data_IF_410017488127
#
_entry.id   IF_410017488127
#
_cell.length_a   1.000
_cell.length_b   1.000
_cell.length_c   1.000
_cell.angle_alpha   90.00
_cell.angle_beta   90.00
_cell.angle_gamma   90.00
#
_symmetry.space_group_name_H-M   'P 1'
#
loop_
_entity.id
_entity.type
_entity.pdbx_description
1 polymer ?
#
# COMPACT_ATOMS: atom_id res chain seq x y z
N UNK A 1 -4.83 -10.67 -24.13
CA UNK A 1 -4.98 -12.36 -24.09
C UNK A 1 -4.22 -13.07 -22.97
N UNK A 2 -3.97 -13.22 -21.93
CA UNK A 2 -3.65 -13.53 -20.41
C UNK A 2 -3.11 -15.39 -20.71
N UNK A 3 -1.95 -15.98 -19.88
CA UNK A 3 -1.10 -16.71 -19.16
C UNK A 3 -2.66 -18.05 -18.75
N UNK A 4 -2.46 -19.28 -19.06
CA UNK A 4 -3.55 -19.54 -17.78
C UNK A 4 -3.09 -19.23 -16.75
N UNK A 5 -4.33 -19.48 -15.94
CA UNK A 5 -4.55 -19.52 -14.29
C UNK A 5 -3.19 -20.14 -13.84
N UNK A 6 -2.68 -21.32 -14.01
CA UNK A 6 -1.73 -21.78 -13.85
C UNK A 6 0.14 -21.39 -13.93
N UNK A 7 -0.26 -21.51 -15.10
CA UNK A 7 1.26 -20.45 -15.56
C UNK A 7 1.32 -19.02 -15.00
N UNK A 8 0.24 -18.46 -14.77
CA UNK A 8 0.48 -17.30 -14.16
C UNK A 8 0.98 -17.12 -12.83
N UNK A 9 0.15 -18.49 -11.57
CA UNK A 9 0.86 -18.41 -10.38
C UNK A 9 1.97 -18.82 -10.53
N UNK A 10 2.59 -20.06 -11.11
CA UNK A 10 3.70 -20.69 -11.29
C UNK A 10 5.09 -19.63 -11.65
N UNK A 11 4.80 -18.82 -12.58
CA UNK A 11 5.62 -17.79 -12.79
C UNK A 11 5.56 -16.70 -11.60
N UNK A 12 4.92 -16.14 -11.14
CA UNK A 12 4.65 -14.97 -10.52
C UNK A 12 5.38 -15.64 -8.98
N UNK A 13 4.90 -16.68 -8.51
CA UNK A 13 5.97 -17.39 -7.29
C UNK A 13 7.35 -17.72 -7.55
N UNK A 14 7.78 -17.90 -9.04
CA UNK A 14 8.95 -18.77 -9.11
C UNK A 14 10.15 -17.23 -9.35
N UNK A 15 9.33 -15.93 -9.60
CA UNK A 15 9.98 -14.40 -9.45
C UNK A 15 10.17 -14.22 -8.19
N UNK A 16 9.62 -14.00 -7.23
CA UNK A 16 9.45 -13.92 -5.97
C UNK A 16 8.76 -12.45 -6.07
N UNK A 17 7.30 -12.31 -7.09
CA UNK A 17 7.21 -10.83 -7.29
C UNK A 17 7.98 -9.95 -8.14
N UNK A 18 9.09 -10.21 -8.10
CA UNK A 18 10.18 -9.19 -8.50
C UNK A 18 9.98 -9.80 -10.21
N UNK A 19 10.91 -8.07 -10.71
CA UNK A 19 10.87 -8.10 -12.41
C UNK A 19 12.01 -8.98 -12.65
N UNK A 20 12.12 -9.96 -14.13
CA UNK A 20 13.08 -10.93 -13.72
C UNK A 20 14.52 -9.84 -14.81
N UNK A 21 14.21 -9.00 -15.37
CA UNK A 21 15.18 -8.07 -15.94
C UNK A 21 15.77 -7.21 -14.65
N UNK A 22 15.06 -6.25 -14.43
CA UNK A 22 15.91 -4.93 -13.25
C UNK A 22 15.43 -5.57 -11.89
N UNK A 23 14.51 -6.88 -11.12
CA UNK A 23 14.95 -7.17 -10.19
C UNK A 23 13.97 -6.89 -8.99
N UNK A 24 13.38 -5.31 -9.73
CA UNK A 24 12.49 -4.74 -8.52
C UNK A 24 11.58 -5.30 -8.39
N UNK A 25 11.45 -5.00 -6.36
CA UNK A 25 10.04 -5.80 -5.87
C UNK A 25 8.87 -4.83 -6.74
N UNK A 26 7.87 -5.88 -7.17
CA UNK A 26 6.43 -5.23 -7.69
C UNK A 26 5.29 -5.59 -7.08
N UNK A 27 5.53 -6.58 -6.22
CA UNK A 27 3.96 -7.20 -5.79
C UNK A 27 2.91 -7.58 -6.42
N UNK A 28 2.38 -6.55 -6.38
CA UNK A 28 0.97 -6.72 -8.03
C UNK A 28 1.06 -5.89 -8.93
N UNK A 29 2.01 -5.21 -8.71
CA UNK A 29 2.13 -4.41 -10.53
C UNK A 29 3.15 -4.93 -11.62
N UNK A 30 2.66 -6.07 -11.74
CA UNK A 30 3.20 -7.07 -12.95
C UNK A 30 3.06 -7.45 -13.92
N UNK A 31 3.23 -7.66 -15.29
CA UNK A 31 2.88 -8.28 -16.42
C UNK A 31 3.58 -9.31 -16.70
N UNK A 32 2.85 -10.27 -17.15
CA UNK A 32 3.49 -11.52 -17.82
C UNK A 32 3.39 -11.67 -19.03
N UNK A 33 4.91 -11.60 -19.92
CA UNK A 33 5.07 -11.25 -21.31
C UNK A 33 5.60 -12.64 -21.80
N UNK A 34 5.46 -12.76 -23.24
CA UNK A 34 5.14 -14.23 -23.93
C UNK A 34 6.93 -14.06 -24.40
N UNK A 35 8.12 -14.57 -24.01
CA UNK A 35 9.02 -14.31 -24.36
C UNK A 35 9.28 -14.42 -26.47
N UNK A 36 8.66 -15.18 -26.48
CA UNK A 36 8.37 -15.79 -28.10
C UNK A 36 7.23 -15.15 -27.79
N UNK A 37 6.65 -14.62 -28.88
CA UNK A 37 5.28 -13.63 -29.29
C UNK A 37 4.18 -14.63 -30.26
N UNK A 38 3.20 -14.73 -29.23
CA UNK A 38 2.01 -15.49 -29.77
C UNK A 38 2.04 -15.58 -31.56
N UNK A 39 2.10 -14.16 -31.81
CA UNK A 39 2.26 -13.93 -33.49
C UNK A 39 3.26 -15.02 -34.12
N UNK A 40 4.06 -15.09 -33.45
CA UNK A 40 5.30 -16.13 -34.36
C UNK A 40 5.62 -17.29 -33.43
N UNK A 41 3.53 -17.79 -33.24
CA UNK A 41 3.86 -19.57 -32.85
C UNK A 41 4.64 -20.05 -31.23
N UNK A 42 4.47 -18.97 -30.44
CA UNK A 42 4.49 -18.31 -28.90
C UNK A 42 3.47 -19.67 -28.32
N UNK A 43 3.74 -20.37 -27.09
CA UNK A 43 3.28 -20.98 -26.44
C UNK A 43 2.42 -20.56 -25.29
N UNK A 44 1.51 -20.41 -24.24
CA UNK A 44 1.20 -20.05 -23.12
C UNK A 44 1.55 -21.15 -22.35
N UNK A 45 3.11 -21.06 -22.00
CA UNK A 45 3.37 -22.46 -21.28
C UNK A 45 4.56 -21.43 -20.56
N UNK A 46 4.65 -22.11 -19.38
CA UNK A 46 5.67 -21.47 -18.31
C UNK A 46 7.22 -20.90 -18.70
N UNK A 47 7.65 -22.08 -20.15
CA UNK A 47 9.37 -21.44 -20.48
C UNK A 47 8.89 -20.58 -21.40
N UNK A 48 7.68 -20.08 -22.08
CA UNK A 48 7.65 -18.69 -22.46
C UNK A 48 6.92 -17.58 -21.65
N UNK A 49 6.73 -17.86 -20.51
CA UNK A 49 6.54 -16.33 -19.89
C UNK A 49 7.57 -16.22 -19.19
N UNK A 50 7.62 -14.58 -19.14
CA UNK A 50 8.67 -14.06 -17.96
C UNK A 50 8.10 -13.13 -17.25
N UNK A 51 7.87 -12.70 -16.20
CA UNK A 51 7.24 -11.80 -15.25
C UNK A 51 8.02 -10.33 -15.29
N UNK A 52 7.36 -9.08 -15.69
CA UNK A 52 8.20 -8.07 -15.64
C UNK A 52 7.35 -6.96 -15.13
N UNK A 53 7.97 -5.81 -14.03
CA UNK A 53 7.48 -4.72 -13.76
C UNK A 53 6.87 -3.83 -15.34
N UNK A 54 5.60 -2.90 -14.70
CA UNK A 54 5.24 -2.01 -15.98
C UNK A 54 6.28 -1.43 -16.70
N UNK A 55 7.54 -0.99 -16.05
CA UNK A 55 8.44 0.04 -17.23
C UNK A 55 8.84 -1.22 -18.08
N UNK A 56 9.52 -2.43 -17.14
CA UNK A 56 10.34 -2.75 -18.60
C UNK A 56 9.21 -3.36 -19.42
N UNK A 57 8.37 -3.99 -19.20
CA UNK A 57 7.06 -4.49 -20.26
C UNK A 57 6.92 -3.63 -21.49
N UNK A 58 6.32 -2.37 -20.69
CA UNK A 58 6.23 -1.33 -21.99
C UNK A 58 7.73 -0.82 -22.70
N UNK A 59 8.75 -1.20 -22.14
CA UNK A 59 9.88 -0.83 -22.95
C UNK A 59 9.97 -2.19 -24.04
N UNK A 60 9.56 -3.33 -23.97
CA UNK A 60 9.40 -4.35 -25.09
C UNK A 60 8.95 -4.24 -26.37
N UNK A 61 8.08 -3.09 -26.08
CA UNK A 61 7.04 -2.71 -27.14
C UNK A 61 7.70 -1.35 -28.16
N UNK A 62 8.36 -0.99 -27.51
CA UNK A 62 9.16 0.24 -28.01
C UNK A 62 10.28 0.41 -28.84
N UNK A 63 10.65 -0.14 -29.29
CA UNK A 63 12.24 -0.68 -30.24
C UNK A 63 12.03 -0.33 -31.46
N UNK A 64 12.00 0.58 -32.22
CA UNK A 64 12.10 1.28 -33.88
C UNK A 64 12.85 -0.07 -34.53
N UNK A 65 12.95 -0.97 -35.63
CA UNK A 65 13.63 -1.68 -36.14
C UNK A 65 14.44 -0.38 -36.77
N UNK A 66 14.36 0.63 -37.65
CA UNK A 66 15.12 1.64 -38.15
C UNK A 66 15.61 3.06 -37.23
N UNK A 67 15.43 2.52 -35.71
CA UNK A 67 16.38 3.74 -34.89
C UNK A 67 17.40 3.14 -34.36
N UNK A 68 18.60 3.51 -34.70
CA UNK A 68 20.00 2.91 -34.43
C UNK A 68 20.34 2.91 -32.54
N UNK A 69 19.74 3.52 -31.60
CA UNK A 69 19.94 3.71 -30.41
C UNK A 69 18.48 2.99 -29.52
N UNK A 70 19.24 1.61 -29.23
CA UNK A 70 18.56 0.76 -28.27
C UNK A 70 18.32 -0.51 -28.97
N UNK A 71 19.45 -1.53 -28.34
CA UNK A 71 18.91 -2.86 -28.64
C UNK A 71 17.71 -3.60 -28.13
N UNK A 72 17.13 -4.20 -28.98
CA UNK A 72 15.39 -4.73 -28.43
C UNK A 72 16.75 -6.71 -27.59
N UNK A 73 15.92 -6.63 -26.39
CA UNK A 73 15.84 -7.72 -26.30
C UNK A 73 15.63 -9.21 -26.60
N UNK A 74 16.48 -9.94 -27.36
CA UNK A 74 16.23 -11.04 -28.30
C UNK A 74 15.67 -11.88 -27.01
N UNK A 75 15.20 -13.19 -27.77
CA UNK A 75 14.12 -14.23 -27.02
C UNK A 75 15.25 -14.79 -26.27
N UNK A 76 16.62 -15.09 -26.67
CA UNK A 76 17.45 -16.04 -25.67
C UNK A 76 18.07 -15.21 -24.60
N UNK A 77 18.25 -13.52 -24.83
CA UNK A 77 18.34 -12.99 -23.67
C UNK A 77 17.21 -12.42 -22.70
N UNK A 78 16.14 -12.66 -22.72
CA UNK A 78 14.43 -12.60 -21.92
C UNK A 78 15.35 -14.01 -21.23
N UNK A 79 15.09 -15.24 -22.30
CA UNK A 79 15.58 -16.61 -21.03
C UNK A 79 16.32 -16.54 -20.35
N UNK A 80 17.55 -16.22 -20.54
CA UNK A 80 18.79 -15.54 -19.94
C UNK A 80 18.38 -15.16 -18.61
N UNK A 81 17.48 -13.69 -18.50
CA UNK A 81 17.34 -13.21 -17.46
C UNK A 81 16.60 -13.89 -16.79
N UNK A 82 15.14 -14.30 -17.06
CA UNK A 82 14.65 -15.51 -16.41
C UNK A 82 14.87 -16.31 -15.44
N UNK A 83 16.17 -17.23 -16.11
CA UNK A 83 16.07 -18.54 -15.64
C UNK A 83 17.72 -17.90 -15.00
N UNK A 84 17.94 -17.37 -14.79
CA UNK A 84 19.14 -16.53 -14.06
C UNK A 84 18.47 -15.99 -12.96
N UNK A 85 16.97 -15.67 -12.39
CA UNK A 85 16.44 -14.86 -11.49
C UNK A 85 15.67 -16.04 -10.87
N UNK A 86 15.16 -17.12 -11.72
CA UNK A 86 14.54 -17.83 -11.03
C UNK A 86 15.56 -19.08 -10.42
N UNK A 87 16.17 -19.10 -10.90
CA UNK A 87 17.86 -19.32 -10.11
C UNK A 87 18.16 -19.06 -8.64
N UNK A 88 18.30 -17.67 -8.85
CA UNK A 88 19.09 -16.87 -7.32
C UNK A 88 17.48 -16.73 -6.40
N UNK A 89 15.76 -17.00 -7.16
CA UNK A 89 15.09 -17.71 -6.02
C UNK A 89 15.10 -18.81 -5.22
N UNK A 90 15.24 -19.60 -6.57
CA UNK A 90 15.37 -21.02 -5.34
C UNK A 90 15.97 -21.24 -4.99
N UNK A 91 17.50 -20.72 -4.71
CA UNK A 91 18.60 -21.18 -3.98
C UNK A 91 18.58 -19.73 -3.04
N UNK A 92 17.94 -19.19 -2.57
CA UNK A 92 17.36 -18.29 -1.44
C UNK A 92 18.29 -17.01 -1.98
N UNK A 93 19.43 -16.98 -3.00
CA UNK A 93 20.42 -16.09 -2.58
C UNK A 93 19.77 -14.54 -3.43
N UNK A 94 18.74 -14.76 -4.15
CA UNK A 94 18.08 -13.69 -4.05
C UNK A 94 17.62 -12.29 -2.94
N UNK A 95 17.45 -12.65 -1.99
CA UNK A 95 16.84 -12.50 -0.84
C UNK A 95 18.24 -12.24 0.04
N UNK A 96 19.55 -12.77 -0.25
CA UNK A 96 20.56 -12.77 0.75
C UNK A 96 21.51 -11.43 0.46
N UNK A 97 21.31 -10.41 -0.08
CA UNK A 97 21.83 -9.08 -0.14
C UNK A 97 21.09 -8.48 -1.05
N UNK A 98 19.99 -7.83 -0.60
CA UNK A 98 20.43 -6.12 -0.80
C UNK A 98 20.77 -5.53 1.19
N UNK A 99 21.66 -5.31 0.91
CA UNK A 99 22.44 -4.72 2.21
C UNK A 99 21.48 -3.51 2.33
N UNK A 100 20.93 -3.51 3.40
CA UNK A 100 19.41 -2.60 3.63
C UNK A 100 20.64 -1.33 3.91
N UNK A 101 20.27 -0.45 3.25
CA UNK A 101 21.16 0.88 3.92
C UNK A 101 21.16 1.29 5.11
N UNK A 102 22.13 2.35 5.58
CA UNK A 102 21.72 2.92 6.97
C UNK A 102 20.56 3.61 6.90
N UNK A 103 20.23 4.45 5.66
CA UNK A 103 19.10 5.48 5.67
C UNK A 103 17.67 4.56 5.63
N UNK A 104 18.21 3.78 4.94
CA UNK A 104 16.68 2.88 5.15
C UNK A 104 16.45 2.11 6.19
N UNK A 105 17.58 1.80 7.58
CA UNK A 105 17.53 1.17 8.63
C UNK A 105 16.78 2.41 9.65
N UNK A 106 17.24 3.84 9.53
CA UNK A 106 16.98 4.79 9.69
C UNK A 106 15.05 5.32 9.47
N UNK A 107 15.48 5.46 8.59
CA UNK A 107 14.28 5.17 7.97
C UNK A 107 12.59 4.65 8.55
N UNK A 108 13.50 3.06 8.82
CA UNK A 108 12.16 1.82 9.10
C UNK A 108 11.76 2.50 10.44
N UNK A 109 12.92 2.66 11.28
CA UNK A 109 12.92 3.42 12.93
C UNK A 109 12.21 4.34 13.17
N UNK A 110 11.85 5.41 12.18
CA UNK A 110 11.17 6.66 11.93
C UNK A 110 9.98 6.45 12.21
N UNK A 111 9.82 5.29 10.77
CA UNK A 111 7.93 4.86 10.94
C UNK A 111 7.35 3.67 12.06
N UNK A 112 8.30 3.08 12.26
CA UNK A 112 7.94 2.45 13.69
C UNK A 112 7.89 3.26 14.81
N UNK A 113 8.63 4.05 15.32
CA UNK A 113 8.15 5.64 16.22
C UNK A 113 7.30 6.46 16.41
N UNK A 114 6.28 6.19 15.28
CA UNK A 114 5.41 6.86 14.74
C UNK A 114 4.17 5.94 15.63
N UNK A 115 4.46 4.50 15.06
CA UNK A 115 3.16 3.68 15.96
C UNK A 115 4.11 4.02 17.32
N UNK A 116 3.68 4.67 18.06
CA UNK A 116 4.03 4.10 19.22
C UNK A 116 2.92 3.50 20.53
N UNK A 117 3.22 3.40 21.49
CA UNK A 117 2.33 2.40 21.99
C UNK A 117 0.59 3.00 22.02
N UNK A 118 0.88 4.25 22.49
CA UNK A 118 -0.02 5.50 22.61
C UNK A 118 -1.33 4.50 21.10
N UNK A 119 -0.64 4.88 20.02
CA UNK A 119 -1.31 4.79 18.52
C UNK A 119 -1.54 3.27 18.49
N UNK A 120 -0.57 2.66 19.13
CA UNK A 120 -0.63 0.82 18.53
C UNK A 120 -1.97 0.81 19.19
N UNK A 121 -2.27 1.01 20.56
CA UNK A 121 -3.28 0.91 20.94
C UNK A 121 -4.78 1.37 20.98
N UNK A 122 -4.78 2.83 20.36
CA UNK A 122 -5.91 3.09 19.56
C UNK A 122 -6.23 2.55 18.15
N UNK A 123 -4.77 1.75 17.04
CA UNK A 123 -5.78 1.08 16.31
C UNK A 123 -5.71 -0.10 16.13
N UNK A 124 -5.25 -0.98 17.59
CA UNK A 124 -5.51 -2.34 17.37
C UNK A 124 -6.96 -2.23 18.68
N UNK A 125 -7.16 -1.63 19.65
CA UNK A 125 -7.96 -1.78 20.79
C UNK A 125 -9.01 -1.15 21.00
N UNK A 126 -9.18 -0.20 20.76
CA UNK A 126 -10.40 0.78 20.85
C UNK A 126 -11.03 1.18 19.39
N UNK A 127 -12.54 1.24 20.04
CA UNK A 127 -13.29 1.49 18.85
C UNK A 127 -13.41 3.00 18.53
N UNK A 128 -13.84 3.56 17.34
CA UNK A 128 -14.17 5.23 16.74
C UNK A 128 -14.91 5.23 16.82
N UNK A 129 -16.22 4.93 17.14
CA UNK A 129 -17.25 4.87 16.94
C UNK A 129 -18.00 5.90 17.95
N UNK A 130 -17.29 5.66 19.02
CA UNK A 130 -17.40 6.82 20.18
C UNK A 130 -16.27 7.99 19.82
N UNK A 131 -16.23 8.36 21.60
CA UNK A 131 -15.31 9.90 21.50
C UNK A 131 -13.65 9.32 21.44
N UNK A 132 -12.81 10.20 20.87
CA UNK A 132 -11.30 9.92 21.09
C UNK A 132 -10.92 11.49 21.01
N UNK A 133 -10.05 11.62 21.82
CA UNK A 133 -8.87 12.84 21.62
C UNK A 133 -8.02 12.78 20.74
N UNK A 134 -8.09 13.64 19.50
CA UNK A 134 -7.69 14.31 18.17
C UNK A 134 -6.07 13.58 18.10
N UNK A 135 -5.56 14.02 19.55
CA UNK A 135 -4.10 13.66 19.42
C UNK A 135 -2.97 13.05 18.91
N UNK A 136 -4.42 11.55 19.78
CA UNK A 136 -3.97 10.19 19.50
C UNK A 136 -3.53 10.04 18.20
N UNK A 137 -3.44 10.82 17.15
CA UNK A 137 -3.03 10.39 15.59
C UNK A 137 -2.09 11.39 14.76
N UNK A 138 -1.52 12.45 15.99
CA UNK A 138 -0.76 13.75 15.68
C UNK A 138 0.93 12.86 14.76
N UNK A 139 1.21 11.97 15.34
CA UNK A 139 1.98 11.26 14.84
C UNK A 139 1.81 10.67 13.65
N UNK A 140 1.06 10.00 13.10
CA UNK A 140 1.15 9.64 11.92
C UNK A 140 0.47 11.09 10.85
N UNK A 141 0.10 12.00 11.04
CA UNK A 141 -0.20 13.01 10.47
C UNK A 141 1.11 13.83 10.43
N UNK A 142 1.97 13.83 11.52
CA UNK A 142 3.29 14.56 11.03
C UNK A 142 4.07 12.85 10.05
N UNK A 143 3.99 12.04 10.51
CA UNK A 143 4.62 10.96 9.45
C UNK A 143 4.22 11.28 7.88
N UNK A 144 2.70 11.32 7.54
CA UNK A 144 2.47 11.81 6.19
C UNK A 144 2.58 12.94 5.46
N UNK A 145 3.01 14.15 6.84
CA UNK A 145 3.33 15.34 6.33
C UNK A 145 4.82 15.27 5.42
N UNK A 146 6.03 14.44 7.04
CA UNK A 146 7.20 14.25 5.86
C UNK A 146 7.50 13.00 4.68
N UNK A 147 6.42 12.40 4.53
CA UNK A 147 6.42 11.71 3.40
C UNK A 147 6.13 12.43 1.98
N UNK A 148 5.78 13.85 1.79
CA UNK A 148 6.04 14.74 0.89
C UNK A 148 7.92 14.93 0.45
N UNK A 149 8.29 14.95 1.49
CA UNK A 149 9.80 14.66 1.17
C UNK A 149 9.95 13.85 0.09
N UNK A 150 10.98 14.00 -0.82
CA UNK A 150 11.59 12.76 -1.68
C UNK A 150 12.14 11.89 -1.25
N UNK A 151 13.72 12.63 -0.45
CA UNK A 151 14.41 11.57 0.79
C UNK A 151 13.05 10.26 1.66
N UNK A 152 12.38 10.58 1.99
CA UNK A 152 11.17 9.93 2.71
C UNK A 152 10.73 8.79 2.09
N UNK A 153 11.58 8.18 1.10
CA UNK A 153 11.98 6.65 0.66
C UNK A 153 12.21 6.00 0.59
N UNK A 154 12.35 4.53 0.96
CA UNK A 154 13.40 3.81 0.81
C UNK A 154 13.84 3.20 -0.64
N UNK A 155 15.22 3.46 -0.05
CA UNK A 155 16.54 2.92 -1.41
C UNK A 155 16.12 1.23 -2.31
N UNK A 156 15.49 0.60 -0.62
CA UNK A 156 15.33 -1.14 -1.19
C UNK A 156 13.56 -1.19 -1.09
N UNK A 157 13.17 -1.17 -2.20
CA UNK A 157 12.02 -1.08 -3.28
C UNK A 157 10.55 -2.13 -2.74
N UNK A 158 11.46 -3.27 -1.57
CA UNK A 158 10.51 -3.82 -1.24
C UNK A 158 10.02 -2.90 0.09
N UNK A 159 10.53 -2.71 0.92
CA UNK A 159 10.42 -1.34 1.73
C UNK A 159 9.09 -0.30 1.55
N UNK A 160 9.78 -0.29 0.36
CA UNK A 160 9.21 1.38 0.24
C UNK A 160 7.99 1.03 -0.64
N UNK A 161 7.57 -0.58 -0.86
CA UNK A 161 6.27 -0.97 -1.88
C UNK A 161 5.27 -1.03 -0.46
N UNK A 162 5.76 -1.39 0.71
CA UNK A 162 4.86 -1.80 1.99
C UNK A 162 5.00 0.05 2.64
N UNK A 163 5.62 0.45 2.50
CA UNK A 163 5.62 1.99 2.72
C UNK A 163 4.33 2.45 2.04
N UNK A 164 4.29 2.58 0.54
CA UNK A 164 3.37 3.08 0.01
C UNK A 164 1.91 2.78 0.31
N UNK A 165 1.61 1.40 0.89
CA UNK A 165 0.18 0.76 1.01
C UNK A 165 0.28 1.34 2.45
N UNK A 166 1.23 1.45 3.23
CA UNK A 166 1.03 1.35 4.65
C UNK A 166 -0.01 3.61 4.73
N UNK A 167 0.99 4.16 3.50
CA UNK A 167 0.69 5.52 3.73
C UNK A 167 -0.66 5.70 2.85
N UNK A 168 -0.80 5.05 1.85
CA UNK A 168 -2.16 5.27 1.41
C UNK A 168 -2.74 5.17 2.13
N UNK A 169 -3.37 4.08 3.11
CA UNK A 169 -3.81 3.07 3.72
C UNK A 169 -4.41 4.27 5.16
N UNK A 170 -3.05 4.85 5.75
CA UNK A 170 -3.40 6.28 6.73
C UNK A 170 -3.90 7.73 6.35
N UNK A 171 -3.45 7.64 4.73
CA UNK A 171 -4.40 9.26 4.15
C UNK A 171 -5.28 8.94 3.99
N UNK A 172 -6.05 7.62 3.62
CA UNK A 172 -7.32 7.86 3.56
C UNK A 172 -7.90 7.05 4.77
N UNK A 173 -7.67 7.12 5.68
CA UNK A 173 -7.96 6.38 7.25
C UNK A 173 -8.11 8.47 8.10
N UNK A 174 -7.22 9.08 7.93
CA UNK A 174 -6.93 10.09 8.71
C UNK A 174 -8.17 11.31 7.61
N UNK A 175 -7.87 11.34 6.64
CA UNK A 175 -8.99 11.70 5.82
C UNK A 175 -10.44 11.69 5.77
N UNK A 176 -10.34 10.55 6.42
CA UNK A 176 -11.87 10.00 6.31
C UNK A 176 -12.61 10.03 7.68
N UNK A 177 -11.56 10.22 8.26
CA UNK A 177 -11.48 10.43 10.06
C UNK A 177 -11.82 12.18 10.19
N UNK A 178 -10.97 13.02 9.99
CA UNK A 178 -11.25 14.15 10.02
C UNK A 178 -12.10 15.19 9.28
N UNK A 179 -13.29 14.47 8.43
CA UNK A 179 -14.14 14.44 7.73
C UNK A 179 -15.66 14.51 8.34
N UNK A 180 -15.49 13.05 8.99
CA UNK A 180 -16.70 12.20 9.29
C UNK A 180 -16.60 12.48 11.72
N UNK A 181 -15.70 13.23 11.43
CA UNK A 181 -15.50 13.50 13.06
C UNK A 181 -15.75 14.90 13.13
N UNK A 182 -16.28 15.48 14.53
CA UNK A 182 -16.53 16.97 14.93
C UNK A 182 -16.14 16.86 16.24
N UNK A 183 -15.72 18.09 16.90
CA UNK A 183 -15.47 18.82 18.43
C UNK A 183 -16.61 18.76 19.11
N UNK A 184 -16.82 18.23 19.82
CA UNK A 184 -17.92 17.62 21.20
C UNK A 184 -18.25 18.78 21.65
N UNK A 185 -17.07 19.99 21.62
CA UNK A 185 -18.07 21.39 22.41
C UNK A 185 -16.91 21.86 23.05
N UNK A 186 -17.19 23.05 24.28
CA UNK A 186 -16.60 23.73 25.12
C UNK A 186 -15.80 23.21 25.99
N UNK A 187 -16.80 21.79 26.57
CA UNK A 187 -16.68 21.34 27.59
C UNK A 187 -15.58 20.15 27.31
N UNK A 188 -15.26 19.66 26.07
CA UNK A 188 -14.09 18.83 26.05
C UNK A 188 -13.68 19.36 24.89
N UNK A 189 -12.96 20.09 24.89
CA UNK A 189 -12.40 21.13 23.12
C UNK A 189 -11.40 20.12 22.79
N UNK A 190 -10.73 18.82 23.58
CA UNK A 190 -9.53 18.16 22.96
C UNK A 190 -10.27 16.65 22.50
N UNK A 191 -11.63 16.40 22.31
CA UNK A 191 -12.39 15.46 22.29
C UNK A 191 -12.96 15.18 21.06
N UNK A 192 -12.97 14.32 20.04
CA UNK A 192 -13.82 14.07 18.63
C UNK A 192 -15.05 13.32 18.81
N UNK A 193 -16.24 13.03 17.93
CA UNK A 193 -16.69 11.73 18.17
C UNK A 193 -17.59 12.28 16.89
N UNK A 194 -17.77 10.91 16.01
CA UNK A 194 -18.50 10.67 15.12
C UNK A 194 -20.38 11.27 14.96
N UNK A 195 -20.83 12.05 13.92
CA UNK A 195 -21.95 12.58 13.93
C UNK A 195 -23.19 11.92 14.50
N UNK A 196 -23.24 10.93 14.22
CA UNK A 196 -24.10 9.58 15.05
C UNK A 196 -23.64 9.57 17.03
N UNK A 197 -22.93 9.81 16.81
CA UNK A 197 -22.31 9.46 18.29
C UNK A 197 -22.82 11.17 19.25
N UNK A 198 -22.74 12.38 18.07
CA UNK A 198 -22.98 13.25 18.88
C UNK A 198 -24.77 13.38 18.80
N UNK A 199 -25.10 13.02 17.82
CA UNK A 199 -26.96 12.74 17.88
C UNK A 199 -27.38 12.12 19.02
N UNK A 200 -26.86 11.36 19.13
CA UNK A 200 -27.51 10.29 20.22
C UNK A 200 -27.14 10.04 21.75
N UNK A 201 -26.48 11.87 21.93
CA UNK A 201 -26.07 12.00 23.30
C UNK A 201 -26.34 13.83 23.19
N UNK A 202 -26.74 14.23 22.01
CA UNK A 202 -27.59 15.84 22.02
C UNK A 202 -26.91 16.58 21.89
N UNK A 203 -25.61 16.32 21.79
CA UNK A 203 -24.27 17.59 21.52
C UNK A 203 -24.74 18.29 19.94
N UNK A 204 -25.65 17.93 19.19
CA UNK A 204 -26.08 18.44 17.98
C UNK A 204 -26.48 19.49 17.97
N UNK A 205 -25.76 21.15 17.67
CA UNK A 205 -26.67 22.59 17.75
C UNK A 205 -27.84 22.37 17.48
N UNK A 206 -29.09 22.34 17.85
CA UNK A 206 -29.94 23.08 17.67
C UNK A 206 -30.31 24.02 16.77
N UNK A 207 -30.42 23.96 15.15
CA UNK A 207 -30.60 24.90 14.72
C UNK A 207 -31.96 25.42 14.15
N UNK A 208 -32.46 26.51 14.96
CA UNK A 208 -33.87 26.66 14.87
C UNK A 208 -34.63 26.89 13.49
N UNK A 209 -33.70 27.03 12.51
CA UNK A 209 -34.05 26.88 11.01
C UNK A 209 -34.24 25.73 10.63
N UNK A 210 -33.70 24.94 11.25
CA UNK A 210 -34.28 23.14 10.45
C UNK A 210 -34.53 22.08 10.70
N UNK A 211 -35.57 21.55 10.59
CA UNK A 211 -36.54 20.44 11.17
C UNK A 211 -35.61 19.19 11.23
N UNK A 212 -35.65 19.32 12.80
CA UNK A 212 -34.88 17.91 13.24
C UNK A 212 -35.79 16.52 12.97
N UNK A 213 -36.45 16.48 12.87
CA UNK A 213 -36.86 15.22 12.12
C UNK A 213 -36.52 14.54 10.80
N UNK A 214 -36.68 15.65 9.77
CA UNK A 214 -36.30 16.08 9.09
C UNK A 214 -34.67 15.91 8.61
N UNK A 215 -33.95 16.63 9.40
CA UNK A 215 -32.38 16.59 9.40
C UNK A 215 -32.30 15.14 10.03
N UNK A 216 -32.83 14.35 10.94
CA UNK A 216 -32.84 13.59 11.66
C UNK A 216 -32.82 12.03 10.56
N UNK A 217 -33.61 12.08 9.96
CA UNK A 217 -34.09 10.96 8.86
C UNK A 217 -32.53 10.97 7.77
N UNK A 218 -32.77 12.46 7.23
CA UNK A 218 -31.44 12.49 6.64
C UNK A 218 -30.33 12.12 6.84
N UNK A 219 -29.50 12.08 8.05
CA UNK A 219 -28.47 11.93 9.06
C UNK A 219 -28.58 10.38 9.12
N UNK A 220 -29.56 9.64 9.56
CA UNK A 220 -29.57 8.51 9.35
C UNK A 220 -29.29 7.85 8.52
N UNK A 221 -29.62 8.16 7.33
CA UNK A 221 -29.64 7.85 5.77
C UNK A 221 -28.27 7.55 5.56
N UNK A 222 -27.93 8.89 6.08
CA UNK A 222 -26.24 9.20 5.36
C UNK A 222 -25.14 9.27 5.93
N UNK A 223 -25.35 8.79 7.44
CA UNK A 223 -24.19 8.24 8.35
C UNK A 223 -24.06 7.35 8.93
N UNK A 224 -25.13 6.15 8.95
CA UNK A 224 -25.26 4.86 9.22
C UNK A 224 -24.15 4.06 8.32
N UNK A 225 -22.82 4.17 8.84
CA UNK A 225 -21.87 3.25 8.84
C UNK A 225 -20.66 4.43 8.69
N UNK A 226 -20.60 5.27 9.37
CA UNK A 226 -19.72 6.02 8.88
C UNK A 226 -18.61 5.56 10.28
N UNK A 227 -19.54 5.16 11.44
CA UNK A 227 -18.72 4.52 12.52
C UNK A 227 -18.03 3.31 12.14
N UNK A 228 -18.80 2.52 11.25
CA UNK A 228 -17.95 1.47 11.10
C UNK A 228 -16.81 1.41 10.40
N UNK A 229 -17.18 2.32 9.17
CA UNK A 229 -16.33 2.58 8.18
C UNK A 229 -14.72 3.04 8.58
N UNK A 230 -14.93 4.14 9.93
CA UNK A 230 -13.73 4.54 10.48
C UNK A 230 -12.97 3.39 10.52
N UNK A 231 -13.21 2.81 11.73
CA UNK A 231 -13.24 1.53 12.34
C UNK A 231 -12.65 0.33 10.91
N UNK A 232 -13.36 0.22 9.88
CA UNK A 232 -12.68 -0.54 9.36
C UNK A 232 -11.34 0.27 8.43
N UNK A 233 -11.18 1.34 8.29
CA UNK A 233 -9.98 2.24 7.68
C UNK A 233 -9.00 1.63 8.65
N UNK A 234 -9.22 1.99 10.51
CA UNK A 234 -8.22 1.72 11.17
C UNK A 234 -7.78 0.59 10.90
N UNK A 235 -8.55 -0.72 11.24
CA UNK A 235 -8.00 -1.82 10.76
C UNK A 235 -7.00 -1.82 9.58
N UNK A 236 -7.37 -1.47 8.25
CA UNK A 236 -6.46 -1.85 7.12
C UNK A 236 -5.15 -0.63 7.64
N UNK A 237 -4.96 0.19 8.29
CA UNK A 237 -3.81 0.55 8.23
C UNK A 237 -3.55 -0.29 9.06
N UNK A 238 -3.85 -0.73 10.94
CA UNK A 238 -3.10 -1.70 11.30
C UNK A 238 -2.62 -3.31 10.30
N UNK A 239 -3.33 -3.30 9.80
CA UNK A 239 -2.70 -4.75 8.91
C UNK A 239 -1.77 -4.57 8.24
N UNK A 240 -1.85 -3.21 7.70
CA UNK A 240 -0.48 -2.42 6.49
C UNK A 240 0.41 -2.46 7.51
N UNK A 241 0.34 -1.84 8.85
CA UNK A 241 1.32 -1.79 9.71
C UNK A 241 2.02 -2.99 9.98
N UNK A 242 1.91 -3.91 10.11
CA UNK A 242 2.15 -5.04 10.57
C UNK A 242 2.84 -5.54 9.62
N UNK A 243 1.89 -5.84 8.49
CA UNK A 243 2.75 -6.65 7.09
C UNK A 243 4.43 -5.59 7.01
N UNK A 244 4.28 -4.20 7.06
CA UNK A 244 5.69 -3.21 7.19
C UNK A 244 6.43 -3.88 7.79
N UNK A 245 5.99 -3.80 8.93
CA UNK A 245 7.06 -4.44 10.29
C UNK A 245 7.64 -5.86 10.14
N UNK A 246 6.55 -6.76 9.42
CA UNK A 246 7.22 -8.09 9.43
C UNK A 246 8.25 -8.13 8.26
N UNK A 247 7.66 -7.41 7.35
CA UNK A 247 9.31 -7.34 5.89
C UNK A 247 10.05 -6.35 6.67
N UNK A 248 10.16 -5.56 7.20
CA UNK A 248 11.17 -4.93 7.60
C UNK A 248 11.85 -5.28 8.53
N UNK A 249 11.26 -6.03 9.70
CA UNK A 249 12.32 -7.47 10.47
C UNK A 249 13.56 -8.13 9.93
N UNK A 250 12.64 -8.96 8.64
CA UNK A 250 13.35 -9.65 8.08
C UNK A 250 14.80 -9.17 7.12
N UNK A 251 14.62 -7.76 6.78
CA UNK A 251 15.66 -7.47 5.69
C UNK A 251 16.33 -6.28 7.06
N UNK A 252 16.25 -5.34 7.75
CA UNK A 252 16.67 -4.50 8.67
C UNK A 252 17.57 -5.43 10.05
N UNK A 253 17.68 -6.53 9.63
CA UNK A 253 18.51 -7.33 10.60
C UNK A 253 20.25 -7.27 10.57
#
# INVERSE_FOLDING_TARGET
MSFPKNVEDQALAACARRCCICQKFCGRKMELHHIKQRAYDGEDSFENCIPLCFDCHADMGKADPKHPKGKHYSENELRLHRDNWYAKVASGLAFASEDISVADKELFQVICSAFNDKVQRWMRDEDLSGIHPMRCFEALEELLFKAKDPAFEFLNSELEYHRQLLFEAMDEFLYFLHMHTFRIGSDMPEYYATHQWLADHGYIPRNPNVDMEEFAHRYETQFVGYAQKINELKNTVWDKYCEFVRHGRRLVR
#
